data_IF_003447503590
#
_entry.id   IF_003447503590
#
_cell.length_a   1.000
_cell.length_b   1.000
_cell.length_c   1.000
_cell.angle_alpha   90.00
_cell.angle_beta   90.00
_cell.angle_gamma   90.00
#
_symmetry.space_group_name_H-M   'P 1'
#
loop_
_entity.id
_entity.type
_entity.pdbx_description
1 polymer ?
#
# COMPACT_ATOMS: atom_id res chain seq x y z
N UNK A 1 -8.61 7.54 7.47
CA UNK A 1 -8.27 7.21 5.48
C UNK A 1 -7.55 6.18 5.52
N UNK A 2 -6.11 6.04 5.96
CA UNK A 2 -5.69 4.64 5.28
C UNK A 2 -6.20 3.44 6.07
N UNK A 3 -6.88 3.03 6.74
CA UNK A 3 -7.66 1.58 7.48
C UNK A 3 -8.95 1.82 6.31
N UNK A 4 -9.59 3.03 6.19
CA UNK A 4 -11.02 2.63 5.04
C UNK A 4 -10.12 2.25 4.05
N UNK A 5 -9.05 2.72 2.94
CA UNK A 5 -8.58 2.41 1.63
C UNK A 5 -8.05 0.84 1.83
N UNK A 6 -7.70 0.49 2.89
CA UNK A 6 -7.64 -1.16 3.18
C UNK A 6 -8.86 -2.12 3.03
N UNK A 7 -9.45 -1.48 4.29
CA UNK A 7 -11.34 -2.03 4.10
C UNK A 7 -11.81 -1.95 2.63
N UNK A 8 -11.73 -0.97 1.99
CA UNK A 8 -12.50 -0.75 0.28
C UNK A 8 -11.62 -2.15 -0.21
N UNK A 9 -10.44 -2.06 0.04
CA UNK A 9 -9.64 -2.95 -0.82
C UNK A 9 -10.29 -4.67 -0.93
N UNK A 10 -10.56 -4.75 0.54
CA UNK A 10 -10.64 -6.22 1.10
C UNK A 10 -12.36 -6.67 0.81
N UNK A 11 -13.32 -5.53 0.81
CA UNK A 11 -14.53 -5.45 0.80
C UNK A 11 -14.89 -5.99 -1.40
N UNK A 12 -13.81 -5.78 -1.60
CA UNK A 12 -14.22 -5.66 -3.52
C UNK A 12 -13.55 -7.26 -3.81
N UNK A 13 -12.34 -7.17 -3.01
CA UNK A 13 -11.29 -8.51 -3.35
C UNK A 13 -11.47 -9.89 -2.41
N UNK A 14 -12.03 -9.58 -1.04
CA UNK A 14 -12.20 -10.36 -0.54
C UNK A 14 -10.64 -10.95 0.45
N UNK A 15 -9.75 -10.47 -0.11
CA UNK A 15 -8.58 -10.22 0.28
C UNK A 15 -7.59 -9.40 1.44
N UNK A 16 -7.02 -9.44 2.49
CA UNK A 16 -6.84 -8.30 3.00
C UNK A 16 -5.45 -7.46 2.38
N UNK A 17 -5.51 -6.64 2.10
CA UNK A 17 -4.88 -5.96 1.66
C UNK A 17 -3.14 -6.00 2.17
N UNK A 18 -2.83 -5.63 2.84
CA UNK A 18 -1.27 -5.81 3.68
C UNK A 18 -1.47 -6.83 5.17
N UNK A 19 -0.99 -7.96 4.27
CA UNK A 19 -1.09 -9.23 5.41
C UNK A 19 0.16 -9.32 6.11
N UNK A 20 0.72 -7.94 6.96
CA UNK A 20 1.89 -8.08 7.43
C UNK A 20 1.96 -8.91 8.90
N UNK A 21 2.76 -9.81 8.96
CA UNK A 21 3.24 -10.93 10.03
C UNK A 21 4.00 -9.75 11.52
N UNK A 22 4.49 -8.77 10.80
CA UNK A 22 4.88 -7.71 11.96
C UNK A 22 5.09 -6.07 11.57
N UNK A 23 5.39 -5.24 12.10
CA UNK A 23 5.32 -4.06 11.19
C UNK A 23 6.43 -3.69 10.63
N UNK A 24 7.83 -4.25 10.56
CA UNK A 24 8.24 -4.38 9.42
C UNK A 24 7.91 -4.80 8.11
N UNK A 25 6.96 -6.08 8.03
CA UNK A 25 6.61 -6.27 7.52
C UNK A 25 5.19 -5.98 6.39
N UNK A 26 4.95 -5.27 7.38
CA UNK A 26 3.72 -4.18 6.83
C UNK A 26 3.94 -3.01 6.20
N UNK A 27 5.38 -2.49 6.59
CA UNK A 27 6.02 -0.99 5.93
C UNK A 27 6.94 -1.99 4.57
N UNK A 28 7.03 -3.02 4.73
CA UNK A 28 7.38 -3.52 3.21
C UNK A 28 6.61 -3.54 2.53
N UNK A 29 5.20 -4.10 2.78
CA UNK A 29 4.39 -4.68 1.92
C UNK A 29 3.69 -3.36 1.39
N UNK A 30 3.48 -1.63 2.26
CA UNK A 30 3.06 -0.30 1.96
C UNK A 30 4.08 0.02 0.59
N UNK A 31 5.31 -0.04 1.34
CA UNK A 31 6.29 0.07 -0.24
C UNK A 31 6.38 -0.32 -1.14
N UNK A 32 6.02 -1.78 -1.32
CA UNK A 32 5.95 -2.62 -2.30
C UNK A 32 5.09 -1.86 -3.34
N UNK A 33 3.62 -1.20 -2.86
CA UNK A 33 2.52 -0.35 -3.58
C UNK A 33 2.80 1.06 -3.81
N UNK A 34 3.82 1.53 -3.17
CA UNK A 34 4.07 3.45 -3.51
C UNK A 34 5.59 3.66 -3.74
N UNK A 35 6.51 2.22 -3.01
CA UNK A 35 7.79 2.32 -3.36
C UNK A 35 8.55 3.09 -1.71
N UNK A 36 9.58 3.28 -2.08
CA UNK A 36 10.34 3.79 -0.54
C UNK A 36 9.70 4.72 0.23
N UNK A 37 9.30 4.76 1.23
CA UNK A 37 8.91 6.11 2.75
C UNK A 37 9.51 7.16 2.17
N UNK A 38 9.29 8.51 1.83
CA UNK A 38 10.09 9.43 1.61
C UNK A 38 11.10 9.62 3.04
N UNK A 39 12.06 10.21 2.49
CA UNK A 39 13.24 10.83 3.58
C UNK A 39 12.18 11.82 4.96
N UNK A 40 12.23 12.97 4.78
CA UNK A 40 11.36 13.42 5.60
C UNK A 40 10.09 12.88 6.33
N UNK A 41 9.67 12.12 6.33
CA UNK A 41 8.80 10.94 6.72
C UNK A 41 9.16 10.11 7.74
N UNK A 42 10.33 9.65 7.26
CA UNK A 42 11.54 8.41 7.96
C UNK A 42 11.87 9.43 9.07
N UNK A 43 12.77 10.16 8.67
CA UNK A 43 13.45 11.13 10.01
C UNK A 43 12.54 11.97 10.89
N UNK A 44 10.95 12.03 10.75
CA UNK A 44 10.13 12.51 11.96
C UNK A 44 10.14 10.95 12.95
N UNK A 45 9.96 9.83 12.36
CA UNK A 45 9.38 8.64 13.27
C UNK A 45 10.36 8.42 14.03
N UNK A 46 9.83 8.22 15.66
CA UNK A 46 10.51 7.96 16.78
C UNK A 46 10.94 6.50 16.61
N UNK A 47 10.57 5.69 16.43
CA UNK A 47 10.71 3.87 15.76
C UNK A 47 11.39 4.11 14.56
N UNK A 48 11.95 5.00 13.84
CA UNK A 48 12.75 5.09 12.54
C UNK A 48 13.43 3.98 12.79
N UNK A 49 14.96 3.98 13.78
CA UNK A 49 15.92 2.96 13.95
C UNK A 49 15.44 1.31 13.89
N UNK A 50 14.73 1.08 13.93
CA UNK A 50 14.04 -0.39 14.20
C UNK A 50 13.70 -0.69 12.49
N UNK A 51 13.83 0.28 11.64
CA UNK A 51 13.72 0.24 10.18
C UNK A 51 14.27 0.75 9.09
N UNK A 52 14.69 1.50 9.36
CA UNK A 52 15.68 2.08 8.48
C UNK A 52 16.85 2.12 9.13
N UNK A 53 18.22 2.24 8.28
CA UNK A 53 19.66 2.58 8.87
C UNK A 53 19.41 3.94 8.81
N UNK A 54 21.21 4.11 9.36
CA UNK A 54 21.36 5.94 9.12
C UNK A 54 21.37 6.49 7.65
N UNK A 55 21.34 5.72 6.93
CA UNK A 55 21.42 6.25 5.50
C UNK A 55 20.01 5.94 4.46
N UNK A 56 19.28 5.76 6.20
CA UNK A 56 17.67 5.55 5.38
C UNK A 56 17.19 4.60 4.25
N UNK A 57 18.17 3.85 4.46
CA UNK A 57 18.17 2.38 3.22
C UNK A 57 16.61 1.35 4.33
N UNK A 58 15.83 0.60 3.99
CA UNK A 58 14.92 -0.05 4.36
C UNK A 58 15.42 -1.25 5.05
N UNK A 59 15.28 -1.44 6.45
CA UNK A 59 16.01 -2.87 6.90
C UNK A 59 14.99 -3.72 6.73
N UNK A 60 14.53 -4.93 5.78
CA UNK A 60 13.72 -5.90 5.83
C UNK A 60 14.27 -6.79 6.31
N UNK A 61 13.22 -7.49 7.72
CA UNK A 61 13.71 -8.48 8.44
C UNK A 61 12.48 -9.63 7.66
N UNK A 62 13.29 -10.91 7.51
CA UNK A 62 12.97 -11.58 7.06
C UNK A 62 13.29 -12.86 7.77
N UNK A 63 12.68 -14.10 7.79
CA UNK A 63 12.42 -15.61 8.46
C UNK A 63 13.09 -16.21 7.22
N UNK A 64 14.39 -16.22 7.26
CA UNK A 64 15.34 -17.48 6.38
C UNK A 64 14.60 -18.94 5.89
N UNK A 65 14.24 -19.38 5.00
CA UNK A 65 13.05 -20.84 4.93
C UNK A 65 14.01 -22.07 5.07
N UNK A 66 14.91 -21.85 5.23
CA UNK A 66 15.85 -22.61 5.03
C UNK A 66 16.59 -23.40 6.47
N UNK A 67 17.29 -22.08 6.81
CA UNK A 67 17.94 -21.97 8.49
C UNK A 67 16.95 -21.40 9.63
N UNK A 68 15.55 -20.79 9.42
CA UNK A 68 13.85 -20.55 9.89
C UNK A 68 15.03 -19.35 10.82
N UNK A 69 15.84 -18.81 10.72
CA UNK A 69 16.48 -17.36 10.91
C UNK A 69 16.07 -16.24 10.84
N UNK A 70 16.33 -15.33 11.85
CA UNK A 70 16.52 -13.74 11.05
C UNK A 70 17.44 -13.53 10.07
N UNK A 71 16.82 -12.88 8.85
CA UNK A 71 17.61 -12.21 8.18
C UNK A 71 17.29 -10.94 7.81
N UNK A 72 18.50 -10.08 8.40
CA UNK A 72 18.29 -8.39 7.29
C UNK A 72 18.67 -8.24 6.54
N UNK A 73 17.69 -7.73 5.38
CA UNK A 73 18.24 -7.39 3.85
C UNK A 73 18.24 -5.78 3.85
N UNK A 74 19.08 -5.43 3.50
CA UNK A 74 19.33 -3.81 3.54
C UNK A 74 19.06 -3.49 1.95
N UNK A 75 17.34 -2.47 1.79
CA UNK A 75 17.33 -2.17 0.45
C UNK A 75 17.52 -0.40 0.62
N UNK A 76 18.49 0.13 -0.42
CA UNK A 76 18.51 1.25 -0.77
C UNK A 76 17.09 1.98 -1.58
N UNK A 77 16.51 0.85 -2.62
CA UNK A 77 15.24 1.50 -3.45
C UNK A 77 14.40 0.08 -2.71
N UNK A 78 13.09 0.59 -3.17
CA UNK A 78 12.05 0.04 -3.02
C UNK A 78 11.25 0.23 -4.21
N UNK A 79 11.54 -0.51 -5.50
CA UNK A 79 10.27 -0.29 -7.05
C UNK A 79 8.44 -0.88 -6.33
N UNK A 80 8.18 -0.35 -6.38
CA UNK A 80 6.51 -0.39 -6.70
C UNK A 80 6.10 -1.89 -7.36
N UNK A 81 5.95 -3.16 -6.81
CA UNK A 81 6.20 -4.24 -7.35
C UNK A 81 4.59 -4.83 -7.75
N UNK A 82 3.59 -4.36 -6.45
CA UNK A 82 2.32 -4.50 -6.01
C UNK A 82 1.09 -3.91 -7.13
N UNK A 83 0.88 -4.88 -8.10
CA UNK A 83 -0.13 -4.30 -9.34
C UNK A 83 -1.59 -3.60 -8.64
N UNK A 84 -1.86 -2.81 -8.16
CA UNK A 84 -3.29 -2.88 -7.24
C UNK A 84 -4.48 -3.05 -8.44
N UNK A 85 -4.27 -2.95 -9.96
CA UNK A 85 -5.35 -2.70 -10.66
C UNK A 85 -5.39 -4.33 -11.10
N UNK A 86 -4.06 -4.89 -11.17
CA UNK A 86 -4.52 -6.78 -11.78
C UNK A 86 -5.13 -7.10 -10.39
N UNK A 87 -4.55 -6.83 -9.12
CA UNK A 87 -5.18 -7.52 -8.07
C UNK A 87 -6.76 -7.45 -8.53
N UNK A 88 -7.64 -6.46 -7.98
CA UNK A 88 -8.47 -6.01 -8.19
C UNK A 88 -9.71 -6.76 -9.37
N UNK A 89 -8.90 -6.63 -10.57
CA UNK A 89 -9.58 -7.49 -11.60
C UNK A 89 -9.49 -8.73 -11.22
N UNK A 90 -8.01 -8.99 -11.01
CA UNK A 90 -8.18 -10.79 -10.78
C UNK A 90 -8.02 -11.30 -12.40
N UNK A 91 -8.94 -12.61 -12.20
CA UNK A 91 -9.11 -13.35 -13.62
C UNK A 91 -10.70 -13.40 -13.93
N UNK A 92 -11.80 -12.33 -13.40
CA UNK A 92 -12.83 -11.82 -14.02
C UNK A 92 -13.11 -10.93 -15.10
N UNK A 93 -13.92 -11.72 -16.13
CA UNK A 93 -14.21 -10.95 -17.07
C UNK A 93 -15.18 -10.08 -17.05
N UNK A 94 -14.94 -8.57 -16.52
CA UNK A 94 -16.11 -7.35 -16.18
C UNK A 94 -16.53 -6.73 -17.68
N UNK A 95 -18.24 -6.56 -17.48
CA UNK A 95 -18.50 -5.72 -18.92
C UNK A 95 -17.64 -4.29 -18.00
N UNK A 96 -17.97 -3.21 -19.52
CA UNK A 96 -17.02 -2.21 -19.82
C UNK A 96 -17.96 -1.18 -18.41
N UNK A 97 -19.02 -1.16 -18.18
CA UNK A 97 -19.25 -0.14 -16.84
C UNK A 97 -18.39 -0.58 -15.46
N UNK A 98 -18.45 -1.61 -15.41
CA UNK A 98 -17.90 -2.42 -14.30
C UNK A 98 -16.37 -2.07 -14.22
N UNK A 99 -15.91 -2.51 -15.64
CA UNK A 99 -14.39 -2.26 -15.32
C UNK A 99 -14.05 -0.87 -15.13
N UNK A 100 -15.06 0.46 -16.21
CA UNK A 100 -14.54 1.50 -15.85
C UNK A 100 -14.65 2.09 -13.74
N UNK A 101 -15.88 1.39 -13.52
CA UNK A 101 -15.69 1.47 -11.78
C UNK A 101 -14.42 1.31 -10.77
N UNK A 102 -14.14 -0.25 -11.29
CA UNK A 102 -13.09 -0.61 -10.88
C UNK A 102 -11.37 0.30 -10.86
N UNK A 103 -11.53 0.66 -12.14
CA UNK A 103 -10.51 1.77 -12.81
C UNK A 103 -10.40 2.65 -11.66
N UNK A 104 -11.89 3.88 -11.20
CA UNK A 104 -12.24 4.30 -10.66
C UNK A 104 -12.04 4.51 -8.93
N UNK A 105 -11.72 2.94 -8.59
CA UNK A 105 -12.15 2.53 -7.65
C UNK A 105 -10.13 2.56 -7.11
N UNK A 106 -9.27 1.68 -7.91
CA UNK A 106 -7.93 1.78 -7.89
C UNK A 106 -7.41 3.68 -7.60
N UNK A 107 -8.16 4.46 -8.41
CA UNK A 107 -7.97 5.45 -8.30
C UNK A 107 -7.88 6.24 -7.33
N UNK A 108 -9.01 5.88 -5.95
CA UNK A 108 -9.28 6.43 -5.02
C UNK A 108 -8.70 5.65 -4.40
N UNK A 109 -8.13 4.87 -4.39
CA UNK A 109 -6.97 3.30 -3.38
C UNK A 109 -6.01 4.04 -3.69
N UNK A 110 -5.20 4.98 -4.72
CA UNK A 110 -4.34 5.30 -4.73
C UNK A 110 -3.83 7.00 -3.93
N UNK A 111 -5.20 7.56 -3.43
CA UNK A 111 -4.71 9.05 -3.07
C UNK A 111 -5.29 8.48 -1.73
N UNK A 112 -6.05 7.49 -1.29
CA UNK A 112 -5.93 6.72 -0.30
C UNK A 112 -4.66 6.54 0.56
N UNK A 113 -4.46 5.56 0.17
CA UNK A 113 -2.93 4.84 0.55
C UNK A 113 -1.78 5.51 0.16
N UNK A 114 -1.98 6.81 0.18
CA UNK A 114 -0.63 7.60 0.41
C UNK A 114 0.35 7.28 1.25
N UNK A 115 1.67 6.92 1.80
CA UNK A 115 2.40 6.51 2.73
C UNK A 115 2.03 8.18 3.31
N UNK A 116 2.75 9.11 3.15
CA UNK A 116 2.52 10.41 3.41
C UNK A 116 1.28 10.51 3.97
N UNK A 117 1.04 11.05 5.47
CA UNK A 117 -0.12 11.60 5.39
C UNK A 117 -0.70 12.78 4.93
N UNK A 118 0.45 13.49 5.37
CA UNK A 118 -0.09 15.00 4.42
C UNK A 118 -0.11 15.17 2.82
N UNK A 119 0.15 13.82 2.55
CA UNK A 119 -0.47 13.64 0.99
C UNK A 119 -1.62 12.99 0.43
N UNK A 120 -2.23 12.36 1.32
CA UNK A 120 -3.41 11.51 1.60
C UNK A 120 -4.76 12.69 1.26
N UNK A 121 -5.52 11.87 0.42
CA UNK A 121 -6.97 12.70 0.51
C UNK A 121 -7.45 13.14 1.16
N UNK A 122 -8.02 14.15 0.86
CA UNK A 122 -9.69 14.33 2.34
C UNK A 122 -10.35 13.76 2.57
N UNK A 123 -11.25 13.79 3.46
CA UNK A 123 -12.76 13.24 3.63
C UNK A 123 -13.51 13.87 2.72
N UNK A 124 -13.34 15.20 2.27
CA UNK A 124 -14.74 15.95 1.09
C UNK A 124 -14.37 15.69 -0.13
N UNK A 125 -13.02 15.51 -0.42
CA UNK A 125 -12.55 14.81 -1.43
C UNK A 125 -12.84 13.75 -2.46
N UNK A 126 -12.72 12.79 -1.42
CA UNK A 126 -13.52 10.97 -1.35
C UNK A 126 -14.36 10.88 -1.80
N UNK A 127 -15.29 11.89 -0.55
CA UNK A 127 -16.74 11.84 -1.20
C UNK A 127 -17.12 12.37 -2.39
N UNK A 128 -16.26 13.41 -2.95
CA UNK A 128 -16.53 14.01 -4.65
C UNK A 128 -15.79 13.05 -5.51
N UNK A 129 -15.12 11.89 -5.08
CA UNK A 129 -14.73 11.16 -6.16
C UNK A 129 -15.40 10.84 -7.17
N UNK A 130 -14.76 10.21 -8.15
CA UNK A 130 -15.61 10.33 -9.37
C UNK A 130 -16.45 8.75 -9.29
N UNK A 131 -15.64 7.77 -8.26
CA UNK A 131 -16.05 6.44 -7.70
C UNK A 131 -17.42 6.25 -7.34
N UNK A 132 -17.43 7.80 -6.94
CA UNK A 132 -18.57 7.73 -5.41
C UNK A 132 -19.78 8.41 -6.31
N UNK A 133 -19.58 9.71 -7.22
CA UNK A 133 -20.59 10.72 -7.68
C UNK A 133 -20.97 9.73 -8.88
N UNK A 134 -19.98 9.14 -9.45
CA UNK A 134 -20.96 8.73 -10.81
C UNK A 134 -21.83 7.86 -10.32
N UNK A 135 -22.52 7.17 -11.50
CA UNK A 135 -23.66 6.29 -11.28
C UNK A 135 -23.32 5.36 -12.64
N UNK A 136 -23.29 4.05 -12.11
CA UNK A 136 -23.47 2.65 -13.10
C UNK A 136 -25.04 2.57 -13.98
#
# INVERSE_FOLDING_TARGET
MWSVGCTLYELYTGKILFAGKTNNHMLKLAMDLKGKMPNKMIRKGVFKDQHFDQNLNFMYIEVDKVTEREKVTVMSTINPTKDLLADLIGCQRLPEDQRKKVHQLKDLLDQILMLDPAKRISINQALQHVFIQEKI
#
